data_IF_700609462470
#
_entry.id   IF_700609462470
#
_cell.length_a   1.000
_cell.length_b   1.000
_cell.length_c   1.000
_cell.angle_alpha   90.00
_cell.angle_beta   90.00
_cell.angle_gamma   90.00
#
_symmetry.space_group_name_H-M   'P 1'
#
loop_
_entity.id
_entity.type
_entity.pdbx_description
1 polymer ?
#
# COMPACT_ATOMS: atom_id res chain seq x y z
N UNK A 1 -6.34 9.49 11.34
CA UNK A 1 -6.47 10.75 10.08
C UNK A 1 -6.77 11.73 10.51
N UNK A 2 -6.18 12.80 9.82
CA UNK A 2 -6.39 14.58 9.72
C UNK A 2 -5.59 15.31 9.47
N UNK A 3 -6.10 16.42 8.95
CA UNK A 3 -5.46 17.16 8.38
C UNK A 3 -4.15 17.66 9.04
N UNK A 4 -3.31 18.04 7.72
CA UNK A 4 -1.91 18.74 8.28
C UNK A 4 -2.09 20.34 9.63
N UNK A 5 -2.88 20.58 9.39
CA UNK A 5 -3.51 22.11 10.18
C UNK A 5 -4.18 21.53 11.51
N UNK A 6 -4.54 20.76 11.25
CA UNK A 6 -5.30 20.23 12.62
C UNK A 6 -3.60 19.15 13.56
N UNK A 7 -3.08 18.33 12.84
CA UNK A 7 -1.92 18.01 13.74
C UNK A 7 -1.16 19.12 13.94
N UNK A 8 -0.85 20.38 13.55
CA UNK A 8 0.36 21.33 13.64
C UNK A 8 -0.73 21.50 14.82
N UNK A 9 -2.32 22.20 14.83
CA UNK A 9 -2.43 22.59 16.14
C UNK A 9 -2.34 22.18 17.29
N UNK A 10 -2.37 20.77 17.30
CA UNK A 10 -2.72 19.93 18.35
C UNK A 10 -1.22 19.25 18.44
N UNK A 11 0.10 19.58 18.14
CA UNK A 11 1.28 19.17 18.26
C UNK A 11 1.51 17.67 18.08
N UNK A 12 0.34 17.22 16.52
CA UNK A 12 0.82 15.80 16.69
C UNK A 12 1.82 15.40 15.74
N UNK A 13 2.54 14.16 15.65
CA UNK A 13 3.44 13.77 15.00
C UNK A 13 3.22 12.84 13.82
N UNK A 14 2.93 13.44 12.74
CA UNK A 14 2.23 12.37 11.43
C UNK A 14 3.34 10.90 11.24
N UNK A 15 2.79 9.85 11.10
CA UNK A 15 3.77 9.15 10.85
C UNK A 15 3.97 9.43 9.15
N UNK A 16 3.18 9.46 8.27
CA UNK A 16 3.08 9.78 7.02
C UNK A 16 1.78 10.67 6.10
N UNK A 17 2.45 10.75 5.17
CA UNK A 17 1.30 12.01 4.59
C UNK A 17 0.79 11.27 3.49
N UNK A 18 -0.45 10.70 3.26
CA UNK A 18 -1.25 10.41 1.98
C UNK A 18 -1.31 11.00 0.83
N UNK A 19 -0.14 10.88 -0.20
CA UNK A 19 0.30 11.13 -0.99
C UNK A 19 -0.85 11.17 -2.57
N UNK A 20 -1.47 9.82 -2.99
CA UNK A 20 -2.39 9.56 -3.72
C UNK A 20 -2.80 8.07 -3.27
N UNK A 21 -4.08 8.26 -3.88
CA UNK A 21 -4.90 7.54 -3.40
C UNK A 21 -5.83 6.78 -4.78
N UNK A 22 -5.93 5.34 -5.34
CA UNK A 22 -6.53 4.88 -6.63
C UNK A 22 -7.36 3.95 -6.23
N UNK A 23 -8.15 3.50 -6.83
CA UNK A 23 -8.93 2.21 -7.14
C UNK A 23 -9.05 2.19 -9.27
N UNK A 24 -9.13 0.41 -9.20
CA UNK A 24 -9.30 0.61 -10.46
C UNK A 24 -10.11 -1.14 -10.37
N UNK A 25 -10.79 -1.34 -11.52
CA UNK A 25 -11.41 -2.57 -12.01
C UNK A 25 -10.73 -3.65 -12.70
N UNK A 26 -11.11 -4.67 -12.75
CA UNK A 26 -10.18 -5.77 -13.45
C UNK A 26 -11.45 -6.79 -13.44
N UNK A 27 -11.50 -7.79 -14.45
CA UNK A 27 -12.23 -9.17 -14.61
C UNK A 27 -12.48 -9.81 -13.25
N UNK A 28 -13.53 -10.20 -12.75
CA UNK A 28 -14.22 -10.72 -11.21
C UNK A 28 -13.39 -11.90 -11.32
N UNK A 29 -12.90 -12.68 -11.86
CA UNK A 29 -12.26 -14.05 -12.41
C UNK A 29 -10.43 -13.87 -12.00
N UNK A 30 -10.21 -12.44 -12.26
CA UNK A 30 -8.87 -12.32 -11.96
C UNK A 30 -8.83 -11.58 -10.72
N UNK A 31 -9.65 -11.34 -9.94
CA UNK A 31 -9.79 -10.38 -8.91
C UNK A 31 -8.36 -9.70 -7.93
N UNK A 32 -8.06 -10.81 -7.93
CA UNK A 32 -6.35 -10.92 -7.22
C UNK A 32 -5.09 -9.79 -8.09
N UNK A 33 -5.60 -10.08 -9.17
CA UNK A 33 -4.73 -8.66 -9.67
C UNK A 33 -5.40 -7.32 -9.63
N UNK A 34 -6.35 -7.07 -9.34
CA UNK A 34 -6.78 -5.59 -9.17
C UNK A 34 -5.31 -4.79 -8.25
N UNK A 35 -5.06 -5.04 -7.47
CA UNK A 35 -3.53 -3.99 -6.92
C UNK A 35 -2.78 -3.83 -8.24
N UNK A 36 -2.46 -3.83 -9.00
CA UNK A 36 -1.53 -4.13 -10.15
C UNK A 36 -2.28 -2.53 -11.14
N UNK A 37 -3.34 -2.97 -11.18
CA UNK A 37 -4.11 -1.20 -11.88
C UNK A 37 -4.43 -0.23 -10.93
N UNK A 38 -4.72 -0.69 -9.67
CA UNK A 38 -4.47 0.56 -8.48
C UNK A 38 -3.17 1.25 -8.02
N UNK A 39 -2.81 0.49 -8.07
CA UNK A 39 -1.45 1.03 -8.08
C UNK A 39 -0.72 1.40 -8.73
N UNK A 40 0.19 0.95 -10.05
CA UNK A 40 -0.07 2.09 -11.47
C UNK A 40 -0.68 3.12 -11.56
N UNK A 41 -1.84 3.63 -11.29
CA UNK A 41 -2.92 4.97 -11.37
C UNK A 41 -2.31 5.61 -10.21
N UNK A 42 -1.97 5.35 -8.91
CA UNK A 42 -1.72 5.76 -7.95
C UNK A 42 -0.34 6.31 -7.80
N UNK A 43 0.43 5.74 -8.11
CA UNK A 43 1.87 5.57 -8.64
C UNK A 43 1.64 6.60 -9.46
N UNK A 44 1.34 6.55 -10.83
CA UNK A 44 0.92 7.78 -11.12
C UNK A 44 0.39 9.36 -11.16
N UNK A 45 -0.20 8.80 -10.31
CA UNK A 45 -1.11 10.21 -9.72
C UNK A 45 -0.01 10.92 -8.44
N UNK A 46 0.89 9.92 -7.58
CA UNK A 46 1.86 10.26 -7.09
C UNK A 46 3.03 10.99 -7.74
N UNK A 47 3.27 11.05 -9.04
CA UNK A 47 4.26 11.51 -10.15
C UNK A 47 5.54 10.49 -9.59
N UNK A 48 5.76 9.54 -9.30
CA UNK A 48 6.50 8.21 -9.05
C UNK A 48 6.65 6.83 -9.40
N UNK A 49 7.48 6.16 -9.46
CA UNK A 49 7.67 4.69 -10.15
C UNK A 49 7.55 3.95 -8.85
N UNK A 50 7.53 2.44 -9.52
CA UNK A 50 7.71 1.64 -8.55
C UNK A 50 9.14 1.57 -7.92
N UNK A 51 10.01 2.41 -8.39
CA UNK A 51 11.30 1.93 -8.60
C UNK A 51 11.57 2.95 -6.96
N UNK A 52 11.11 4.14 -6.94
CA UNK A 52 10.79 5.17 -5.76
C UNK A 52 10.55 4.59 -4.43
N UNK A 53 9.80 3.19 -4.48
CA UNK A 53 8.98 2.77 -3.49
C UNK A 53 10.56 2.60 -2.53
N UNK A 54 10.10 2.93 -0.87
CA UNK A 54 11.12 2.28 0.10
C UNK A 54 10.67 0.84 0.72
N UNK A 55 9.06 1.15 0.83
CA UNK A 55 8.24 0.31 1.49
C UNK A 55 6.78 -0.31 0.98
N UNK A 56 6.89 -1.23 0.60
CA UNK A 56 5.28 -2.00 0.29
C UNK A 56 4.73 -2.79 1.14
N UNK A 57 3.30 -2.76 1.58
CA UNK A 57 2.65 -3.77 2.00
C UNK A 57 1.54 -4.02 1.02
N UNK A 58 1.72 -5.34 0.72
CA UNK A 58 0.77 -5.42 -0.48
C UNK A 58 0.05 -7.09 0.31
N UNK A 59 -1.30 -6.73 0.39
CA UNK A 59 -2.12 -7.67 1.03
C UNK A 59 -2.07 -9.27 0.26
N UNK A 60 -1.30 -9.99 1.15
CA UNK A 60 -1.44 -12.08 0.45
C UNK A 60 -2.89 -12.14 0.82
N UNK A 61 -3.51 -11.79 0.33
CA UNK A 61 -4.89 -12.94 0.14
C UNK A 61 -4.91 -14.25 -0.28
N UNK A 62 -3.50 -14.69 -1.29
CA UNK A 62 -2.95 -15.48 -1.75
C UNK A 62 -1.68 -15.89 -2.06
N UNK A 63 -0.72 -16.40 -1.48
CA UNK A 63 0.87 -16.59 -2.22
C UNK A 63 0.46 -16.44 -3.76
N UNK A 64 -0.14 -17.16 -4.75
CA UNK A 64 0.17 -16.87 -5.81
C UNK A 64 -0.08 -15.49 -6.01
N UNK A 65 -1.39 -14.97 -5.85
CA UNK A 65 -2.16 -13.41 -6.30
C UNK A 65 -0.55 -12.59 -5.81
N UNK A 66 -0.25 -12.50 -4.67
CA UNK A 66 0.49 -11.76 -3.93
C UNK A 66 1.67 -11.61 -5.29
N UNK A 67 2.79 -12.97 -5.00
CA UNK A 67 3.60 -13.24 -6.43
C UNK A 67 3.27 -12.60 -7.52
N UNK A 68 2.10 -12.93 -8.37
CA UNK A 68 1.94 -12.45 -9.46
C UNK A 68 1.80 -11.04 -9.70
N UNK A 69 1.29 -10.21 -8.33
CA UNK A 69 1.57 -8.39 -8.63
C UNK A 69 2.72 -8.11 -8.61
N UNK A 70 3.45 -8.69 -7.82
CA UNK A 70 4.84 -8.02 -7.13
C UNK A 70 5.55 -8.42 -8.67
N UNK A 71 5.62 -9.51 -9.64
CA UNK A 71 6.12 -9.62 -10.61
C UNK A 71 5.44 -8.49 -11.55
N UNK A 72 4.21 -8.07 -11.94
CA UNK A 72 3.81 -7.34 -12.84
C UNK A 72 3.92 -6.15 -12.83
N UNK A 73 4.48 -5.04 -11.29
CA UNK A 73 4.79 -3.81 -10.93
C UNK A 73 6.42 -4.30 -10.70
N UNK A 74 6.96 -5.41 -11.18
CA UNK A 74 8.24 -5.26 -11.08
C UNK A 74 8.20 -4.88 -9.47
N UNK A 75 8.12 -4.81 -8.52
CA UNK A 75 8.66 -4.49 -7.19
C UNK A 75 9.67 -5.29 -6.56
N UNK A 76 10.91 -4.46 -5.85
CA UNK A 76 11.60 -5.50 -4.86
C UNK A 76 11.24 -6.22 -4.16
N UNK A 77 11.47 -7.45 -3.79
CA UNK A 77 11.24 -8.71 -2.77
C UNK A 77 11.72 -8.46 -1.63
N UNK A 78 12.90 -7.62 -1.49
CA UNK A 78 12.96 -6.95 -0.08
C UNK A 78 12.48 -5.76 0.55
N UNK A 79 11.55 -5.17 -0.14
CA UNK A 79 10.65 -4.10 0.34
C UNK A 79 9.59 -3.97 0.77
N UNK A 80 8.85 -5.60 0.62
CA UNK A 80 7.83 -5.88 0.47
C UNK A 80 7.16 -6.98 1.56
N UNK A 81 6.54 -6.21 2.41
CA UNK A 81 5.99 -6.93 3.31
C UNK A 81 7.06 -7.89 4.96
N UNK A 82 8.00 -6.38 4.72
CA UNK A 82 9.05 -6.61 5.49
C UNK A 82 9.14 -7.11 6.84
N UNK A 83 7.67 -7.31 7.34
CA UNK A 83 7.45 -7.63 9.05
C UNK A 83 6.57 -8.75 8.66
N UNK A 84 6.63 -9.72 7.37
CA UNK A 84 5.48 -10.72 7.50
C UNK A 84 4.07 -9.77 7.30
N UNK A 85 3.29 -10.70 6.09
CA UNK A 85 2.54 -10.06 5.90
C UNK A 85 0.70 -11.07 6.05
N UNK A 86 -0.41 -11.10 5.26
CA UNK A 86 -1.55 -11.76 5.78
C UNK A 86 -1.03 -13.43 5.73
N UNK A 87 -0.43 -13.97 4.58
CA UNK A 87 -0.31 -15.20 5.26
C UNK A 87 0.55 -15.40 6.48
N UNK A 88 1.18 -14.43 7.23
CA UNK A 88 1.42 -15.09 8.88
C UNK A 88 0.29 -14.11 9.57
N UNK A 89 -0.22 -13.79 9.27
CA UNK A 89 -0.87 -12.65 10.70
C UNK A 89 -2.36 -12.52 10.34
N UNK A 90 -3.06 -13.01 9.45
CA UNK A 90 -4.24 -13.28 9.15
C UNK A 90 -5.24 -11.92 8.04
N UNK A 91 -6.00 -12.38 7.74
CA UNK A 91 -6.51 -11.45 6.45
C UNK A 91 -8.31 -10.74 6.97
N UNK A 92 -8.46 -10.16 8.08
CA UNK A 92 -9.66 -9.90 8.57
C UNK A 92 -10.13 -8.65 7.64
N UNK A 93 -11.23 -8.89 6.97
CA UNK A 93 -11.76 -7.98 5.52
C UNK A 93 -11.54 -6.87 5.79
N UNK A 94 -12.58 -6.54 7.25
CA UNK A 94 -13.07 -5.42 7.76
C UNK A 94 -11.60 -3.93 8.34
N UNK A 95 -11.03 -4.78 8.55
CA UNK A 95 -9.41 -4.61 9.54
C UNK A 95 -8.29 -4.31 8.41
N UNK A 96 -7.99 -5.23 7.10
CA UNK A 96 -6.79 -5.18 6.26
C UNK A 96 -6.27 -4.14 5.97
N UNK A 97 -7.35 -3.03 5.21
CA UNK A 97 -7.20 -2.14 4.66
C UNK A 97 -6.02 -1.06 5.54
N UNK A 98 -6.65 -0.50 6.61
CA UNK A 98 -6.55 -0.21 8.15
C UNK A 98 -4.98 -0.41 8.75
N UNK A 99 -4.40 -1.66 8.60
CA UNK A 99 -3.48 -2.54 9.01
C UNK A 99 -2.92 -2.35 7.89
N UNK A 100 -2.50 -2.37 6.70
CA UNK A 100 -1.54 -2.67 5.78
C UNK A 100 -1.36 -0.88 5.61
N UNK A 101 -1.99 -0.10 5.71
CA UNK A 101 -2.24 1.34 5.88
C UNK A 101 -0.78 2.29 7.04
N UNK A 102 -1.66 1.98 8.25
CA UNK A 102 -1.02 1.79 9.33
C UNK A 102 1.14 1.35 9.50
N UNK A 103 0.80 -0.01 9.17
CA UNK A 103 2.02 -0.80 8.57
C UNK A 103 2.91 -0.50 7.72
N UNK A 104 2.39 0.26 6.47
CA UNK A 104 3.32 0.73 5.84
C UNK A 104 4.03 2.20 6.39
N UNK A 105 3.35 2.93 6.91
CA UNK A 105 3.70 4.33 7.50
C UNK A 105 4.43 3.73 8.65
N UNK A 106 4.13 3.15 9.52
CA UNK A 106 5.20 2.98 10.60
C UNK A 106 6.55 2.17 10.12
N UNK A 107 6.46 1.20 8.87
CA UNK A 107 7.77 0.26 8.51
C UNK A 107 8.56 1.81 7.65
N UNK A 108 7.50 2.62 7.08
CA UNK A 108 8.53 3.84 6.48
C UNK A 108 8.78 5.07 7.27
N UNK A 109 8.75 5.27 8.26
CA UNK A 109 9.49 5.63 9.44
C UNK A 109 10.23 5.01 9.86
N UNK A 110 10.63 3.99 10.49
CA UNK A 110 11.42 3.05 11.00
C UNK A 110 12.39 2.74 10.12
N UNK A 111 12.68 2.72 8.40
CA UNK A 111 13.58 2.28 7.49
C UNK A 111 13.65 4.29 7.25
N UNK A 112 13.49 4.88 7.72
CA UNK A 112 13.92 6.32 7.39
C UNK A 112 13.79 6.47 5.60
N UNK A 113 12.75 6.01 4.96
CA UNK A 113 12.76 5.62 3.14
C UNK A 113 11.47 6.83 3.11
N UNK A 114 11.33 7.55 2.35
CA UNK A 114 10.41 8.37 1.65
C UNK A 114 8.84 7.77 0.83
N UNK A 115 9.20 7.28 -0.02
CA UNK A 115 7.49 6.55 -0.42
C UNK A 115 7.52 5.08 0.14
N UNK A 116 6.05 5.11 0.72
CA UNK A 116 5.19 3.77 0.82
C UNK A 116 4.42 3.32 -0.37
N UNK A 117 4.12 2.36 -0.19
CA UNK A 117 2.83 1.82 -0.85
C UNK A 117 2.10 0.62 -0.08
N UNK A 118 0.23 1.16 0.12
CA UNK A 118 -0.52 -0.18 0.55
C UNK A 118 -1.64 -0.40 -0.61
N UNK A 119 -0.98 -1.68 -0.37
CA UNK A 119 -2.18 -2.04 -1.52
C UNK A 119 -2.95 -3.93 -1.51
N UNK A 120 -4.52 -3.66 -2.20
CA UNK A 120 -4.94 -4.99 -1.82
C UNK A 120 -5.95 -4.86 -2.93
N UNK A 121 -6.43 -6.28 -3.20
CA UNK A 121 -7.35 -6.46 -4.48
C UNK A 121 -8.69 -7.13 -3.51
N UNK A 122 -9.55 -6.39 -3.31
CA UNK A 122 -11.02 -6.05 -3.53
C UNK A 122 -12.01 -7.27 -3.96
N UNK A 123 -13.25 -7.74 -3.65
CA UNK A 123 -14.10 -8.65 -3.82
C UNK A 123 -14.65 -8.16 -5.52
N UNK A 124 -15.00 -8.36 -6.23
CA UNK A 124 -16.30 -8.35 -7.33
C UNK A 124 -14.96 -7.81 -9.02
N UNK A 125 -13.61 -8.10 -8.35
CA UNK A 125 -12.35 -7.68 -9.29
C UNK A 125 -12.51 -6.17 -9.28
N UNK A 126 -11.64 -6.02 -8.39
CA UNK A 126 -11.20 -4.46 -8.05
C UNK A 126 -10.06 -4.52 -6.72
N UNK A 127 -9.20 -3.41 -7.52
CA UNK A 127 -8.10 -3.13 -5.99
C UNK A 127 -8.13 -1.70 -5.97
N UNK A 128 -7.65 -1.38 -4.62
CA UNK A 128 -6.95 -0.44 -4.31
C UNK A 128 -5.20 -0.11 -3.86
N UNK A 129 -4.88 0.83 -3.99
CA UNK A 129 -3.96 1.29 -3.39
C UNK A 129 -3.70 3.07 -2.82
N UNK A 130 -2.98 3.00 -2.12
CA UNK A 130 -2.37 4.16 -0.90
C UNK A 130 -1.06 4.23 -1.61
N UNK A 131 -0.68 5.43 -2.26
CA UNK A 131 0.93 6.07 -2.09
C UNK A 131 1.11 6.58 -0.45
N UNK A 132 2.01 6.30 0.40
CA UNK A 132 2.00 7.40 1.72
C UNK A 132 3.68 8.06 1.13
N UNK A 133 3.96 9.49 1.72
CA UNK A 133 5.02 9.76 1.57
C UNK A 133 5.41 10.56 3.23
N UNK A 134 6.51 10.06 3.53
CA UNK A 134 7.23 10.64 4.59
C UNK A 134 6.83 12.22 5.41
N UNK A 135 6.12 11.93 6.40
CA UNK A 135 6.28 13.10 6.75
C UNK A 135 7.72 13.81 7.51
N UNK A 136 8.26 14.44 7.04
CA UNK A 136 9.45 15.03 7.30
C UNK A 136 9.26 16.35 7.46
#
# INVERSE_FOLDING_TARGET
>A
MCSADYAKAHGLEPLAKIKAIAVSGCAPEVMGMGPVGAAQKALARAGISARDLDVVELNEAFSSQALACMRELGLDESKVNLDGGAIALGHPLGASGARITGKAAQVLKREGGRYGLATMCIGGGQGIATVLEAAR
#
